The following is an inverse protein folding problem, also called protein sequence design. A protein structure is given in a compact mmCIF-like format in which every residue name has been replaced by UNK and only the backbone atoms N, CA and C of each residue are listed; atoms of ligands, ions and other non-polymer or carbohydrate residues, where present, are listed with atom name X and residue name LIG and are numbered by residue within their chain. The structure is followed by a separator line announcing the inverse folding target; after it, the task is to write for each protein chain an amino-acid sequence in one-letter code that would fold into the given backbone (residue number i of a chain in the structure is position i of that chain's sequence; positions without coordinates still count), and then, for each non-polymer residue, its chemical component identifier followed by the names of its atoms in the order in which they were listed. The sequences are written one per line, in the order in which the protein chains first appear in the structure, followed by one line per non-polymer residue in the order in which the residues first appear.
data_IF_639630527154
#
_entry.id   IF_639630527154
#
_cell.length_a   1.000
_cell.length_b   1.000
_cell.length_c   1.000
_cell.angle_alpha   90.00
_cell.angle_beta   90.00
_cell.angle_gamma   90.00
#
_symmetry.space_group_name_H-M   'P 1'
#
loop_
_entity.id
_entity.type
_entity.pdbx_description
1 polymer ?
#
# COMPACT_ATOMS: atom_id res chain seq x y z
N UNK A 1 -3.48 20.84 -91.61
CA UNK A 1 -3.82 22.63 -91.32
C UNK A 1 -5.44 21.67 -90.08
N UNK A 2 -5.84 22.35 -89.30
CA UNK A 2 -5.05 22.99 -88.05
C UNK A 2 -5.20 23.07 -86.63
N UNK A 3 -4.58 23.00 -85.37
CA UNK A 3 -4.04 23.72 -84.25
C UNK A 3 -5.02 22.54 -83.54
N UNK A 4 -4.30 22.30 -82.35
CA UNK A 4 -4.42 22.68 -81.06
C UNK A 4 -5.46 23.15 -80.25
N UNK A 5 -6.25 22.71 -78.93
CA UNK A 5 -6.07 23.49 -77.64
C UNK A 5 -6.19 22.49 -76.89
N UNK A 6 -5.32 22.99 -75.73
CA UNK A 6 -5.35 22.45 -74.64
C UNK A 6 -6.50 22.95 -73.96
N UNK A 7 -6.77 22.20 -72.82
CA UNK A 7 -7.58 23.32 -71.14
C UNK A 7 -6.91 22.00 -70.11
N UNK A 8 -6.18 22.85 -69.17
CA UNK A 8 -5.74 22.50 -67.60
C UNK A 8 -7.72 22.22 -66.92
N UNK A 9 -6.92 21.74 -65.73
CA UNK A 9 -7.96 22.22 -64.20
C UNK A 9 -7.73 21.25 -63.23
N UNK A 10 -7.77 20.58 -62.35
CA UNK A 10 -6.58 21.21 -61.30
C UNK A 10 -6.54 20.34 -59.99
N UNK A 11 -5.67 19.78 -59.89
CA UNK A 11 -5.50 19.06 -58.53
C UNK A 11 -5.60 19.34 -56.99
N UNK A 12 -6.62 19.53 -56.40
CA UNK A 12 -6.93 19.55 -55.07
C UNK A 12 -5.48 18.71 -54.36
N UNK A 13 -4.61 19.06 -54.13
CA UNK A 13 -3.82 18.26 -52.90
C UNK A 13 -4.72 18.68 -51.35
N UNK A 14 -5.05 17.52 -51.04
CA UNK A 14 -5.79 17.58 -49.55
C UNK A 14 -5.09 17.40 -48.62
N UNK A 15 -4.03 18.38 -48.15
CA UNK A 15 -2.81 18.17 -46.87
C UNK A 15 -3.54 18.20 -45.66
N UNK A 16 -4.14 16.49 -45.72
CA UNK A 16 -4.43 15.80 -44.16
C UNK A 16 -3.82 15.91 -43.10
N UNK A 17 -3.75 17.19 -42.22
CA UNK A 17 -3.49 18.05 -41.29
C UNK A 17 -2.93 16.48 -40.12
N UNK A 18 -2.61 15.79 -40.38
CA UNK A 18 -2.24 14.67 -38.92
C UNK A 18 -1.83 15.53 -37.65
N UNK A 19 -3.41 16.22 -37.31
CA UNK A 19 -3.52 16.54 -35.87
C UNK A 19 -3.06 15.41 -34.56
N UNK A 20 -1.69 15.20 -34.36
CA UNK A 20 -0.94 14.94 -33.26
C UNK A 20 -1.87 15.06 -32.27
N UNK A 21 -2.70 14.21 -31.29
CA UNK A 21 -3.94 14.46 -30.32
C UNK A 21 -2.75 14.08 -29.14
N UNK A 22 -2.42 14.52 -28.31
CA UNK A 22 -0.99 14.15 -27.27
C UNK A 22 -2.15 13.20 -26.24
N UNK A 23 -0.95 12.08 -26.48
CA UNK A 23 -1.23 10.88 -25.58
C UNK A 23 -1.00 11.41 -24.33
N UNK A 24 -1.59 11.30 -23.71
CA UNK A 24 -1.81 11.33 -22.05
C UNK A 24 -1.31 10.25 -21.67
N UNK A 25 0.11 9.77 -21.70
CA UNK A 25 0.84 8.47 -20.72
C UNK A 25 0.36 8.77 -19.78
N UNK A 26 -0.51 7.65 -18.93
CA UNK A 26 -0.97 7.29 -17.96
C UNK A 26 0.70 7.09 -17.40
N UNK A 27 0.46 7.47 -15.63
CA UNK A 27 1.96 7.56 -14.70
C UNK A 27 1.99 5.95 -14.70
N UNK A 28 3.02 5.74 -14.78
CA UNK A 28 3.91 4.33 -14.84
C UNK A 28 2.92 3.86 -13.05
N UNK A 29 2.98 2.49 -13.24
CA UNK A 29 2.50 2.03 -12.12
C UNK A 29 4.14 1.89 -10.92
N UNK A 30 3.36 2.34 -9.62
CA UNK A 30 3.83 2.12 -8.08
C UNK A 30 4.46 1.25 -8.02
N UNK A 31 6.04 0.69 -7.74
CA UNK A 31 6.26 -0.87 -7.48
C UNK A 31 7.40 -0.63 -6.27
N UNK A 32 6.89 -1.76 -5.49
CA UNK A 32 8.27 -2.06 -4.85
C UNK A 32 8.94 -3.16 -4.51
N UNK A 33 10.19 -3.34 -4.36
CA UNK A 33 10.86 -5.13 -5.25
C UNK A 33 12.02 -5.23 -4.00
N UNK A 34 12.41 -6.51 -4.23
CA UNK A 34 13.61 -7.09 -2.97
C UNK A 34 14.33 -8.25 -4.15
N UNK A 35 14.92 -9.10 -3.46
CA UNK A 35 15.44 -9.80 -4.40
C UNK A 35 13.92 -11.26 -4.69
N UNK A 36 13.21 -11.29 -4.17
CA UNK A 36 12.35 -12.32 -4.32
C UNK A 36 10.95 -12.30 -4.53
N UNK A 37 10.41 -11.08 -4.41
CA UNK A 37 9.12 -10.38 -4.98
C UNK A 37 9.12 -8.45 -5.75
N UNK A 38 7.96 -8.63 -6.11
CA UNK A 38 7.79 -7.41 -6.55
C UNK A 38 6.25 -7.45 -6.32
N UNK A 39 5.94 -5.81 -5.56
CA UNK A 39 4.56 -5.71 -5.25
C UNK A 39 4.28 -4.30 -5.84
N UNK A 40 3.41 -4.56 -6.86
CA UNK A 40 2.54 -3.69 -7.52
C UNK A 40 1.16 -2.71 -7.29
N UNK A 41 1.22 -1.70 -6.98
CA UNK A 41 0.02 -0.57 -6.46
C UNK A 41 -0.56 -0.69 -7.38
N UNK A 42 -1.78 -1.02 -6.85
CA UNK A 42 -2.69 -0.81 -8.06
C UNK A 42 -4.06 0.10 -7.36
N UNK A 43 -4.09 1.79 -7.10
CA UNK A 43 -4.44 2.70 -6.59
C UNK A 43 -6.35 2.62 -7.00
N UNK A 44 -6.68 2.74 -6.18
CA UNK A 44 -8.57 2.50 -5.79
C UNK A 44 -8.77 4.21 -6.53
N UNK A 45 -9.78 3.76 -7.45
CA UNK A 45 -10.11 4.58 -8.39
C UNK A 45 -10.79 6.25 -7.81
N UNK A 46 -11.87 5.68 -7.23
CA UNK A 46 -13.22 6.30 -6.58
C UNK A 46 -13.36 6.35 -5.03
N UNK A 47 -11.90 5.67 -4.40
CA UNK A 47 -11.69 5.04 -3.15
C UNK A 47 -10.62 5.58 -2.37
N UNK A 48 -10.62 5.60 -1.11
CA UNK A 48 -8.96 5.08 -0.31
C UNK A 48 -8.36 4.13 -0.54
N UNK A 49 -6.96 3.95 -0.73
CA UNK A 49 -5.67 3.10 -0.59
C UNK A 49 -5.87 2.22 -1.47
N UNK A 50 -5.55 1.44 -1.32
CA UNK A 50 -4.95 0.36 -2.90
C UNK A 50 -4.89 -1.07 -2.51
N UNK A 51 -5.09 -1.73 -3.90
CA UNK A 51 -5.07 -3.35 -4.00
C UNK A 51 -3.47 -3.27 -4.22
N UNK A 52 -2.70 -4.66 -4.17
CA UNK A 52 -1.58 -5.10 -4.05
C UNK A 52 -1.38 -6.22 -4.83
N UNK A 53 -0.54 -6.15 -6.18
CA UNK A 53 -0.61 -7.33 -6.70
C UNK A 53 1.00 -8.15 -6.46
N UNK A 54 0.80 -8.92 -5.58
CA UNK A 54 2.03 -9.87 -5.72
C UNK A 54 2.80 -10.59 -6.82
N UNK A 55 3.97 -10.66 -6.90
CA UNK A 55 4.46 -11.77 -7.77
C UNK A 55 6.04 -12.17 -7.26
N UNK A 56 6.01 -13.63 -7.53
CA UNK A 56 6.55 -14.19 -7.24
C UNK A 56 8.09 -14.27 -7.94
N UNK A 57 8.90 -13.47 -7.74
CA UNK A 57 10.59 -13.38 -8.85
C UNK A 57 10.90 -15.07 -9.72
N UNK A 58 11.36 -15.95 -8.27
CA UNK A 58 11.25 -17.17 -8.88
C UNK A 58 10.29 -17.65 -10.23
N UNK A 59 9.16 -17.94 -9.86
CA UNK A 59 8.23 -17.94 -11.31
C UNK A 59 7.80 -17.02 -12.05
N UNK A 60 8.20 -15.76 -11.60
CA UNK A 60 8.31 -14.57 -12.52
C UNK A 60 9.67 -13.94 -13.21
N UNK A 61 10.73 -14.60 -13.65
CA UNK A 61 12.31 -13.73 -13.31
C UNK A 61 12.33 -13.19 -14.65
N UNK A 62 11.06 -12.63 -15.62
CA UNK A 62 11.26 -10.79 -15.80
C UNK A 62 9.61 -9.99 -15.26
N UNK A 63 9.34 -10.13 -14.43
CA UNK A 63 8.31 -9.65 -14.03
C UNK A 63 8.35 -7.99 -14.12
N UNK A 64 7.10 -7.72 -14.43
CA UNK A 64 7.19 -6.70 -15.15
C UNK A 64 6.42 -5.64 -13.89
N UNK A 65 6.90 -4.06 -13.72
CA UNK A 65 5.71 -3.43 -13.35
C UNK A 65 4.55 -2.76 -13.93
N UNK A 66 3.54 -3.71 -13.35
CA UNK A 66 2.07 -4.10 -14.26
C UNK A 66 0.93 -4.02 -13.26
N UNK A 67 -0.04 -3.05 -13.49
CA UNK A 67 -1.38 -3.34 -12.93
C UNK A 67 -2.34 -4.61 -13.38
N UNK A 68 -1.49 -5.05 -14.31
CA UNK A 68 -1.66 -6.24 -15.06
C UNK A 68 -1.58 -7.54 -14.49
N UNK A 69 -2.39 -8.04 -13.35
CA UNK A 69 -2.42 -9.10 -12.77
C UNK A 69 -1.85 -10.63 -14.14
N UNK A 70 -0.94 -11.28 -14.06
CA UNK A 70 -0.54 -12.08 -14.60
C UNK A 70 -1.07 -14.19 -13.88
N UNK A 71 -0.33 -14.71 -14.81
CA UNK A 71 -0.74 -16.09 -14.52
C UNK A 71 0.28 -16.45 -13.05
N UNK A 72 -0.06 -16.71 -11.50
CA UNK A 72 0.86 -16.76 -10.61
C UNK A 72 1.19 -15.96 -9.53
N UNK A 73 0.28 -14.77 -10.20
CA UNK A 73 0.53 -13.61 -9.03
C UNK A 73 -0.82 -14.21 -8.93
N UNK A 74 -0.85 -12.97 -6.83
CA UNK A 74 -1.75 -12.94 -6.32
C UNK A 74 -2.54 -11.57 -6.04
N UNK A 75 -3.64 -11.63 -5.25
CA UNK A 75 -3.83 -10.51 -4.82
C UNK A 75 -4.14 -9.84 -3.50
N UNK A 76 -3.67 -9.31 -2.79
CA UNK A 76 -4.13 -8.89 -1.51
C UNK A 76 -4.96 -7.36 -1.72
N UNK A 77 -5.80 -7.28 -0.73
CA UNK A 77 -6.73 -6.23 -0.85
C UNK A 77 -7.93 -6.37 -2.04
N UNK A 78 -8.92 -5.72 -1.63
CA UNK A 78 -10.30 -5.66 -2.74
C UNK A 78 -10.65 -4.22 -2.77
N UNK A 79 -11.38 -3.66 -3.36
CA UNK A 79 -11.76 -2.21 -4.00
C UNK A 79 -12.13 -1.80 -2.96
N UNK A 80 -12.46 -2.18 -1.75
CA UNK A 80 -13.52 -1.54 -0.35
C UNK A 80 -12.05 -1.40 0.33
N UNK A 81 -10.69 -1.50 0.12
CA UNK A 81 -10.15 -1.85 1.37
C UNK A 81 -9.07 -0.72 0.60
N UNK A 82 -8.58 -0.01 2.29
CA UNK A 82 -7.82 0.95 2.38
C UNK A 82 -6.39 1.08 2.53
N UNK A 83 -5.64 -0.39 2.06
CA UNK A 83 -4.09 -0.55 2.15
C UNK A 83 -3.23 0.16 0.69
N UNK A 84 -1.93 0.85 2.45
CA UNK A 84 -1.15 1.48 2.38
C UNK A 84 0.02 0.73 3.11
N UNK A 85 0.78 0.81 1.90
CA UNK A 85 2.37 -0.43 1.71
C UNK A 85 3.08 0.74 2.29
N UNK A 86 3.54 0.08 3.51
CA UNK A 86 4.99 0.33 4.91
C UNK A 86 6.45 -0.17 4.23
N UNK A 87 5.97 -1.31 3.93
CA UNK A 87 7.71 -2.03 3.52
C UNK A 87 7.52 -3.01 3.11
N UNK A 88 8.30 -3.73 2.79
CA UNK A 88 8.83 -5.16 2.11
C UNK A 88 9.98 -5.45 2.65
N UNK A 89 9.94 -6.90 3.59
CA UNK A 89 11.53 -7.53 3.92
C UNK A 89 11.51 -8.74 3.40
N UNK A 90 12.37 -8.80 2.09
CA UNK A 90 11.78 -10.52 2.31
C UNK A 90 10.83 -10.76 1.64
N UNK A 91 10.22 -12.00 2.12
CA UNK A 91 8.79 -12.66 2.21
C UNK A 91 7.98 -12.15 3.21
N UNK A 92 8.17 -10.73 3.51
CA UNK A 92 7.44 -10.63 4.14
C UNK A 92 6.60 -8.82 4.31
N UNK A 93 5.50 -8.54 3.76
CA UNK A 93 4.64 -7.26 3.54
C UNK A 93 4.04 -7.02 4.51
N UNK A 94 4.39 -5.32 5.08
CA UNK A 94 3.69 -4.66 6.03
C UNK A 94 2.57 -3.64 5.76
N UNK A 95 1.24 -3.17 5.81
CA UNK A 95 0.66 -2.88 5.46
C UNK A 95 -0.14 -1.76 6.08
N UNK A 96 -0.06 -0.81 6.12
CA UNK A 96 -1.33 -0.01 7.35
C UNK A 96 -2.42 0.11 6.70
N UNK A 97 -3.79 -0.26 7.09
CA UNK A 97 -4.70 -0.87 7.06
C UNK A 97 -6.20 -0.16 7.37
N UNK A 98 -6.75 0.62 6.76
CA UNK A 98 -8.10 1.67 7.13
C UNK A 98 -7.68 3.52 6.80
N UNK A 99 -8.63 4.16 7.35
CA UNK A 99 -8.30 5.35 7.25
C UNK A 99 -9.40 5.89 8.58
N UNK A 100 -8.67 7.12 8.43
CA UNK A 100 -8.89 8.01 9.83
C UNK A 100 -8.26 7.43 11.25
N UNK A 101 -8.53 7.70 11.97
CA UNK A 101 -8.06 6.75 13.36
C UNK A 101 -8.22 5.54 13.61
N UNK A 102 -8.87 4.69 12.93
CA UNK A 102 -9.42 3.30 12.44
C UNK A 102 -8.34 2.59 11.44
N UNK A 103 -7.01 2.55 11.80
CA UNK A 103 -6.16 1.85 11.32
C UNK A 103 -5.50 0.64 12.14
N UNK A 104 -4.55 -0.14 11.39
CA UNK A 104 -4.36 -1.38 11.79
C UNK A 104 -3.24 -1.76 10.62
N UNK A 105 -1.94 -2.36 11.79
CA UNK A 105 -1.08 -2.86 10.76
C UNK A 105 -1.29 -3.97 10.28
N UNK A 106 -1.33 -4.57 9.18
CA UNK A 106 -1.30 -6.07 8.46
C UNK A 106 0.32 -6.59 8.00
N UNK A 107 0.28 -7.55 8.26
CA UNK A 107 1.55 -8.24 8.29
C UNK A 107 1.55 -9.33 7.48
N UNK A 108 1.52 -9.67 6.42
CA UNK A 108 1.60 -10.81 5.27
C UNK A 108 3.21 -11.88 4.96
N UNK A 109 2.85 -12.84 5.20
CA UNK A 109 3.56 -13.58 4.90
C UNK A 109 3.42 -14.19 3.30
N UNK A 110 4.44 -13.86 2.51
CA UNK A 110 4.10 -13.41 0.77
C UNK A 110 4.72 -15.27 0.34
N UNK A 111 5.23 -15.91 1.14
CA UNK A 111 5.71 -17.26 0.69
C UNK A 111 4.18 -17.93 1.07
N UNK A 112 3.58 -17.76 2.00
CA UNK A 112 2.60 -18.85 2.55
C UNK A 112 1.36 -18.23 2.27
N UNK A 113 1.18 -16.82 1.96
CA UNK A 113 0.05 -15.77 1.12
C UNK A 113 -0.70 -16.30 2.29
N UNK A 114 -0.40 -15.64 3.50
CA UNK A 114 -1.41 -15.28 4.78
C UNK A 114 -0.84 -14.07 5.30
N UNK A 115 -2.11 -13.88 5.60
CA UNK A 115 -2.45 -12.85 6.95
C UNK A 115 -1.54 -13.84 8.52
N UNK A 116 -0.28 -12.74 8.77
CA UNK A 116 0.12 -13.18 9.87
C UNK A 116 -0.18 -12.73 10.86
N UNK A 117 -0.14 -11.18 11.05
CA UNK A 117 -0.57 -10.13 11.79
C UNK A 117 -1.80 -9.85 11.30
N UNK A 118 -2.90 -9.09 12.05
CA UNK A 118 -3.40 -8.08 12.10
C UNK A 118 -3.68 -7.22 13.48
N UNK A 119 -4.05 -5.82 13.75
CA UNK A 119 -4.25 -5.20 15.28
C UNK A 119 -3.61 -3.95 14.95
N UNK A 120 -4.57 -2.93 15.99
CA UNK A 120 -4.09 -1.84 15.92
C UNK A 120 -2.72 -1.31 16.57
N UNK A 121 -1.87 -0.65 15.86
CA UNK A 121 -0.65 -0.04 16.07
C UNK A 121 -0.69 1.63 15.95
N UNK A 122 0.33 1.82 16.93
CA UNK A 122 0.86 3.59 16.92
C UNK A 122 1.92 3.45 15.43
N UNK A 123 1.29 4.44 14.36
CA UNK A 123 1.91 4.30 13.46
C UNK A 123 3.05 5.36 12.96
N UNK A 124 2.92 6.40 14.09
CA UNK A 124 4.00 7.45 14.08
C UNK A 124 5.12 6.73 14.78
N UNK A 125 4.99 5.75 15.54
CA UNK A 125 6.60 5.53 16.13
C UNK A 125 6.70 3.69 15.43
N UNK A 126 6.58 2.92 14.69
CA UNK A 126 6.69 1.78 13.65
C UNK A 126 8.00 1.89 13.51
N UNK A 127 8.83 1.34 13.95
CA UNK A 127 10.25 1.08 13.49
C UNK A 127 10.24 -0.64 13.17
N UNK A 128 11.15 -0.54 11.92
CA UNK A 128 11.23 -1.72 10.68
C UNK A 128 12.48 -2.08 10.51
N UNK A 129 12.92 -2.82 10.66
CA UNK A 129 14.25 -3.22 10.40
C UNK A 129 14.41 -4.85 9.43
N UNK A 130 15.37 -5.20 8.96
CA UNK A 130 15.81 -6.15 8.45
C UNK A 130 15.40 -7.62 8.49
N UNK A 131 14.94 -7.67 10.65
CA UNK A 131 14.60 -9.17 11.19
C UNK A 131 13.07 -9.18 11.74
N UNK A 132 12.68 -7.70 12.04
CA UNK A 132 11.27 -7.32 11.92
C UNK A 132 10.89 -5.84 12.48
N UNK A 133 9.57 -5.78 12.88
CA UNK A 133 9.15 -4.94 13.53
C UNK A 133 8.50 -4.42 14.91
N UNK A 134 9.07 -3.31 15.38
CA UNK A 134 9.08 -2.99 16.79
C UNK A 134 7.92 -1.93 16.48
N UNK A 135 6.76 -1.79 17.15
CA UNK A 135 5.76 -0.65 17.32
C UNK A 135 4.81 -0.72 19.02
N UNK A 136 3.94 -0.30 19.03
CA UNK A 136 3.55 -0.10 20.18
C UNK A 136 1.73 -0.53 19.77
N UNK A 137 0.87 -1.31 20.53
CA UNK A 137 -0.06 -2.07 19.76
C UNK A 137 -0.89 -2.10 21.20
N UNK A 138 -2.03 -1.86 21.17
CA UNK A 138 -3.35 -1.89 22.54
C UNK A 138 -2.98 -2.92 23.18
N UNK A 139 -3.23 -3.00 24.98
CA UNK A 139 -2.44 -4.10 25.29
C UNK A 139 -3.75 -4.96 25.85
N UNK A 140 -5.15 -4.27 26.18
CA UNK A 140 -6.36 -4.95 26.17
C UNK A 140 -6.43 -4.41 27.86
N UNK A 141 -5.46 -3.54 28.22
CA UNK A 141 -5.87 -3.07 30.05
C UNK A 141 -6.76 -1.82 29.84
N UNK A 142 -7.49 -2.00 30.82
CA UNK A 142 -8.47 -1.08 30.77
C UNK A 142 -7.23 0.40 31.79
N UNK A 143 -7.52 1.55 30.82
CA UNK A 143 -7.13 2.82 31.12
C UNK A 143 -7.71 3.29 32.81
N UNK A 144 -6.47 3.27 33.58
CA UNK A 144 -6.85 4.40 34.55
C UNK A 144 -6.14 5.31 35.48
N UNK A 145 -6.07 5.73 36.43
CA UNK A 145 -5.35 6.94 36.96
C UNK A 145 -4.17 6.25 36.89
N UNK A 146 -3.54 4.76 37.60
CA UNK A 146 -2.57 4.09 37.68
C UNK A 146 -1.73 4.11 36.47
N UNK A 147 -1.81 3.51 35.12
CA UNK A 147 -1.18 3.67 34.26
C UNK A 147 -1.53 4.64 32.78
N UNK A 148 -2.27 5.45 33.09
CA UNK A 148 -2.61 6.36 32.65
C UNK A 148 -3.22 7.61 33.26
N UNK A 149 -1.70 8.36 33.27
CA UNK A 149 -1.61 9.90 34.09
C UNK A 149 -2.50 10.84 33.78
N UNK A 150 -2.81 11.17 32.18
CA UNK A 150 -3.43 11.83 31.61
C UNK A 150 -5.04 11.74 31.36
N UNK A 151 -5.37 10.58 31.94
CA UNK A 151 -6.57 9.65 31.83
C UNK A 151 -7.81 10.99 31.54
N UNK A 152 -8.21 11.34 33.04
CA UNK A 152 -9.25 12.89 33.23
C UNK A 152 -9.13 13.49 31.67
N UNK A 153 -7.40 13.94 31.56
CA UNK A 153 -7.23 15.12 30.39
C UNK A 153 -8.15 14.85 29.13
N UNK A 154 -7.38 13.84 28.58
CA UNK A 154 -7.68 12.73 27.53
C UNK A 154 -9.35 12.48 27.11
N UNK A 155 -10.13 12.38 28.47
CA UNK A 155 -11.45 12.23 28.42
C UNK A 155 -12.24 13.28 28.33
N UNK A 156 -11.51 14.11 29.08
CA UNK A 156 -12.31 16.21 28.78
C UNK A 156 -12.05 16.67 26.91
N UNK A 157 -10.90 15.99 26.51
CA UNK A 157 -11.00 16.74 25.21
C UNK A 157 -11.59 15.44 24.39
N UNK A 158 -12.54 14.79 24.76
CA UNK A 158 -13.35 13.80 24.08
C UNK A 158 -12.73 13.11 23.30
N UNK A 159 -11.36 12.18 23.67
CA UNK A 159 -10.50 11.10 23.10
C UNK A 159 -10.55 10.13 24.08
N UNK A 160 -10.41 8.86 23.58
CA UNK A 160 -10.55 7.64 24.08
C UNK A 160 -8.85 7.53 24.75
N UNK A 161 -8.72 6.93 25.78
CA UNK A 161 -7.66 6.72 26.57
C UNK A 161 -7.13 5.24 26.33
N UNK A 162 -5.64 4.72 24.94
CA UNK A 162 -5.62 3.50 25.00
C UNK A 162 -4.47 2.81 25.92
N UNK A 163 -4.51 2.13 26.66
CA UNK A 163 -3.25 1.27 27.29
C UNK A 163 -2.36 0.77 26.29
N UNK A 164 -1.06 1.03 25.84
CA UNK A 164 -0.27 0.48 24.57
C UNK A 164 0.44 -0.30 25.19
N UNK A 165 1.10 -1.34 24.96
CA UNK A 165 2.37 -2.22 25.18
C UNK A 165 3.44 -2.11 24.15
N UNK A 166 4.38 -2.46 24.16
CA UNK A 166 5.65 -2.36 23.04
C UNK A 166 5.45 -3.25 22.63
N UNK A 167 5.62 -4.04 21.18
CA UNK A 167 5.86 -4.82 20.87
C UNK A 167 6.44 -5.29 20.11
N UNK A 168 7.12 -6.52 19.49
CA UNK A 168 8.20 -6.62 18.57
C UNK A 168 7.65 -8.04 17.47
N UNK A 169 7.24 -7.79 16.98
CA UNK A 169 7.09 -9.10 15.49
C UNK A 169 8.31 -9.14 15.23
N UNK A 170 8.36 -10.66 14.52
CA UNK A 170 10.04 -11.03 14.41
C UNK A 170 9.09 -11.87 12.96
N UNK A 171 10.16 -11.64 11.96
CA UNK A 171 9.69 -12.08 10.70
C UNK A 171 10.14 -13.58 10.36
N UNK A 172 11.08 -14.06 10.92
CA UNK A 172 11.67 -15.36 10.89
C UNK A 172 10.75 -16.19 11.07
N UNK A 173 9.93 -15.89 12.42
CA UNK A 173 9.29 -16.68 12.94
C UNK A 173 7.53 -16.54 12.95
N UNK A 174 7.47 -15.20 12.30
CA UNK A 174 5.81 -14.96 12.85
C UNK A 174 5.76 -14.54 13.80
N UNK A 175 6.16 -14.53 14.60
CA UNK A 175 5.84 -14.45 16.24
C UNK A 175 5.69 -12.84 16.53
N UNK A 176 4.54 -12.74 17.47
CA UNK A 176 4.86 -11.29 18.24
C UNK A 176 5.28 -11.52 19.81
N UNK A 177 6.21 -10.73 19.94
CA UNK A 177 6.26 -10.36 22.01
C UNK A 177 5.84 -9.68 21.96
N UNK A 178 5.14 -9.24 23.39
CA UNK A 178 4.87 -7.98 24.30
C UNK A 178 5.77 -8.03 25.14
N UNK A 179 6.27 -6.52 25.53
CA UNK A 179 7.32 -6.42 26.71
C UNK A 179 6.26 -6.21 27.66
N UNK A 180 6.45 -5.58 28.76
CA UNK A 180 6.36 -5.08 30.02
C UNK A 180 6.52 -3.62 30.11
N UNK A 181 6.64 -2.95 28.89
CA UNK A 181 6.87 -1.39 28.69
C UNK A 181 5.39 -0.94 28.52
N UNK A 182 4.53 -0.02 28.84
CA UNK A 182 3.40 0.61 28.68
C UNK A 182 3.48 2.12 28.46
N UNK A 183 2.60 2.29 27.99
CA UNK A 183 2.55 3.59 27.73
C UNK A 183 0.89 4.29 27.52
N UNK A 184 0.21 5.30 27.85
CA UNK A 184 -0.83 5.82 27.75
C UNK A 184 -0.75 6.70 25.95
N UNK A 185 -2.15 6.81 25.62
CA UNK A 185 -2.09 7.52 24.42
C UNK A 185 -3.61 7.80 23.98
N UNK A 186 -3.91 8.96 23.79
CA UNK A 186 -5.15 9.31 23.08
C UNK A 186 -5.73 8.86 21.69
N UNK A 187 -6.36 8.73 21.63
CA UNK A 187 -6.93 8.13 20.34
C UNK A 187 -8.20 8.40 20.11
N UNK A 188 -8.92 8.75 18.83
CA UNK A 188 -9.98 9.53 18.31
C UNK A 188 -11.28 8.43 18.20
#
# INVERSE_FOLDING_TARGET
MRRLARNTLAALAFCGALASVPQFAAAAPNCTSDADYLVVEVPHKDDAGNSYIVRDKAAHPKAACSTKAAKGDYVIGGADDALYLLKLVGSTLLIDSGTGPDRELEIYDLKTRKLVYSGGYDSDTIAIDAAGASFWTPSGAEATAANCPDLAQIEKDGLTPVVDVKARFDFAGNTLEKSSETHCRATQ
#
